data_IF_924549876050
#
_entry.id   IF_924549876050
#
_cell.length_a   1.000
_cell.length_b   1.000
_cell.length_c   1.000
_cell.angle_alpha   90.00
_cell.angle_beta   90.00
_cell.angle_gamma   90.00
#
_symmetry.space_group_name_H-M   'P 1'
#
loop_
_entity.id
_entity.type
_entity.pdbx_description
1 polymer ?
#
# COMPACT_ATOMS: atom_id res chain seq x y z
N UNK A 1 23.63 9.72 -21.38
CA UNK A 1 23.09 9.63 -20.96
C UNK A 1 22.98 9.37 -19.99
N UNK A 2 23.03 9.70 -19.74
CA UNK A 2 22.21 9.60 -19.13
C UNK A 2 21.46 9.37 -18.79
N UNK A 3 21.84 9.29 -18.76
CA UNK A 3 20.89 9.07 -18.43
C UNK A 3 20.36 9.04 -17.51
N UNK A 4 20.75 8.96 -17.95
CA UNK A 4 19.77 8.93 -17.57
C UNK A 4 19.44 8.96 -16.76
N UNK A 5 19.73 8.56 -16.57
CA UNK A 5 18.68 8.45 -16.77
C UNK A 5 18.49 8.30 -16.15
N UNK A 6 18.56 8.36 -16.13
CA UNK A 6 18.48 7.65 -15.35
C UNK A 6 18.02 8.01 -14.72
N UNK A 7 18.34 7.88 -14.77
CA UNK A 7 18.11 8.42 -14.11
C UNK A 7 17.05 8.35 -13.56
N UNK A 8 17.07 8.50 -13.96
CA UNK A 8 16.35 9.18 -14.01
C UNK A 8 14.90 8.24 -13.40
N UNK A 9 15.06 8.34 -13.68
CA UNK A 9 14.01 8.65 -13.11
C UNK A 9 13.15 7.51 -13.46
N UNK A 10 13.08 6.10 -13.14
CA UNK A 10 12.30 5.56 -13.39
C UNK A 10 11.58 5.27 -12.01
N UNK A 11 10.19 5.47 -12.21
CA UNK A 11 9.79 5.66 -10.31
C UNK A 11 10.28 4.36 -9.72
N UNK A 12 10.62 4.18 -8.23
CA UNK A 12 11.01 2.84 -7.59
C UNK A 12 10.09 2.00 -7.23
N UNK A 13 9.88 0.82 -7.69
CA UNK A 13 9.20 -0.41 -7.51
C UNK A 13 9.00 -1.21 -5.87
N UNK A 14 8.75 -1.18 -5.11
CA UNK A 14 8.30 -1.91 -4.54
C UNK A 14 7.02 -3.15 -4.10
N UNK A 15 7.64 -4.13 -3.33
CA UNK A 15 6.90 -4.89 -3.53
C UNK A 15 6.56 -5.06 -1.73
N UNK A 16 5.15 -4.97 -1.80
CA UNK A 16 4.55 -5.32 -0.22
C UNK A 16 3.84 -6.21 -0.16
N UNK A 17 3.71 -7.05 0.83
CA UNK A 17 2.38 -8.16 1.29
C UNK A 17 1.10 -7.75 1.78
N UNK A 18 0.60 -8.09 1.32
CA UNK A 18 -1.10 -7.99 2.02
C UNK A 18 -2.02 -9.34 2.61
N UNK A 19 -2.97 -9.65 3.38
CA UNK A 19 -3.92 -10.13 3.31
C UNK A 19 -4.82 -10.65 2.14
N UNK A 20 -5.25 -11.35 1.77
CA UNK A 20 -6.08 -11.67 0.64
C UNK A 20 -7.42 -10.29 0.90
N UNK A 21 -7.76 -9.88 2.25
CA UNK A 21 -8.64 -9.28 2.49
C UNK A 21 -8.65 -7.96 2.10
N UNK A 22 -7.41 -7.71 2.39
CA UNK A 22 -6.54 -6.28 2.11
C UNK A 22 -6.69 -5.94 0.59
N UNK A 23 -5.97 -6.79 0.39
CA UNK A 23 -5.80 -6.79 -1.08
C UNK A 23 -6.91 -6.32 -2.13
N UNK A 24 -8.03 -7.50 -2.02
CA UNK A 24 -9.05 -7.04 -2.89
C UNK A 24 -10.07 -5.78 -2.37
N UNK A 25 -9.63 -5.23 -1.11
CA UNK A 25 -10.05 -3.37 -1.18
C UNK A 25 -9.17 -2.75 -1.67
N UNK A 26 -7.69 -2.76 -1.68
CA UNK A 26 -6.97 -2.17 -2.74
C UNK A 26 -7.64 -2.09 -4.10
N UNK A 27 -8.02 -3.57 -4.57
CA UNK A 27 -7.90 -3.78 -5.88
C UNK A 27 -9.61 -3.09 -6.68
N UNK A 28 -10.16 -2.95 -5.16
CA UNK A 28 -11.88 -2.23 -5.68
C UNK A 28 -12.02 -1.06 -5.32
N UNK A 29 -10.52 -0.29 -4.62
CA UNK A 29 -10.93 1.30 -4.91
C UNK A 29 -11.23 1.37 -3.26
N UNK A 30 -11.51 0.44 -2.91
CA UNK A 30 -12.29 0.97 -1.09
C UNK A 30 -11.19 0.86 0.02
N UNK A 31 -10.38 0.55 -0.33
CA UNK A 31 -9.05 1.06 0.62
C UNK A 31 -7.82 1.79 -0.35
N UNK A 32 -7.81 2.98 -0.04
CA UNK A 32 -6.92 4.60 -0.18
C UNK A 32 -5.40 4.69 0.22
N UNK A 33 -5.79 4.06 1.99
CA UNK A 33 -4.68 4.34 2.92
C UNK A 33 -4.21 3.06 3.12
N UNK A 34 -2.45 2.36 3.14
CA UNK A 34 -1.78 1.49 3.42
C UNK A 34 -1.29 2.42 5.07
N UNK A 35 -1.63 1.31 5.82
CA UNK A 35 -0.91 1.37 7.42
C UNK A 35 0.58 0.40 7.72
N UNK A 36 1.59 1.16 7.45
CA UNK A 36 2.69 0.86 8.27
C UNK A 36 3.77 1.02 9.27
N UNK A 37 4.52 0.15 9.97
CA UNK A 37 5.48 0.92 10.87
C UNK A 37 6.80 1.18 10.19
N UNK A 38 7.26 2.42 10.73
CA UNK A 38 8.13 3.07 9.75
C UNK A 38 9.35 2.03 9.91
N UNK A 39 9.97 1.27 9.47
CA UNK A 39 10.72 0.29 9.26
C UNK A 39 11.72 1.29 8.73
N UNK A 40 13.73 0.95 8.80
CA UNK A 40 14.44 1.34 8.25
C UNK A 40 14.12 1.82 6.45
N UNK A 41 13.56 0.88 5.91
CA UNK A 41 13.11 0.20 4.82
C UNK A 41 12.09 0.78 4.40
N UNK A 42 11.23 1.86 5.18
CA UNK A 42 10.41 2.40 3.97
C UNK A 42 10.62 4.42 4.44
N UNK A 43 11.95 4.48 5.06
CA UNK A 43 12.16 6.08 5.29
C UNK A 43 12.21 7.00 4.31
N UNK A 44 12.61 6.10 3.08
CA UNK A 44 12.62 6.63 1.36
C UNK A 44 11.70 6.80 0.97
N UNK A 45 10.27 5.72 1.20
CA UNK A 45 9.17 6.11 0.25
C UNK A 45 8.41 7.22 0.32
N UNK A 46 8.39 7.93 -1.25
CA UNK A 46 7.86 9.14 -1.15
C UNK A 46 6.88 9.53 -2.59
N UNK A 47 6.22 10.14 -2.39
CA UNK A 47 4.99 10.39 -3.52
C UNK A 47 5.18 10.43 -4.93
N UNK A 48 5.39 9.39 -5.36
CA UNK A 48 6.06 9.16 -6.84
C UNK A 48 6.34 7.67 -7.05
N UNK A 49 6.35 7.24 -5.96
CA UNK A 49 7.09 5.50 -6.15
C UNK A 49 5.65 4.78 -6.31
N UNK A 50 6.17 3.69 -6.44
CA UNK A 50 5.07 2.59 -6.97
C UNK A 50 5.59 1.52 -5.73
N UNK A 51 4.16 0.88 -5.19
CA UNK A 51 4.04 -0.05 -4.72
C UNK A 51 3.34 -1.18 -5.55
N UNK A 52 3.69 -2.48 -5.50
CA UNK A 52 2.78 -3.83 -5.86
C UNK A 52 2.39 -4.61 -4.82
N UNK A 53 1.41 -4.35 -4.19
CA UNK A 53 0.84 -5.04 -3.46
C UNK A 53 0.61 -6.86 -3.82
N UNK A 54 0.68 -7.66 -3.21
CA UNK A 54 0.47 -9.11 -3.49
C UNK A 54 0.37 -9.76 -2.04
N UNK A 55 -0.38 -10.83 -2.51
CA UNK A 55 -0.71 -12.00 -1.82
C UNK A 55 -0.41 -13.09 -2.73
N UNK A 56 0.65 -14.35 -2.57
CA UNK A 56 0.38 -15.28 -3.24
C UNK A 56 0.88 -15.30 -4.67
N UNK A 57 0.26 -15.20 -5.85
CA UNK A 57 0.58 -15.05 -7.04
C UNK A 57 -0.52 -13.71 -7.72
N UNK A 58 -1.17 -13.26 -6.95
CA UNK A 58 -1.72 -11.95 -7.23
C UNK A 58 -1.02 -10.68 -6.38
N UNK A 59 -1.15 -10.01 -7.70
CA UNK A 59 -1.07 -8.76 -7.35
C UNK A 59 -1.73 -7.33 -7.69
N UNK A 60 -1.40 -5.60 -7.23
CA UNK A 60 -2.01 -5.10 -7.87
C UNK A 60 -1.01 -3.81 -7.54
N UNK A 61 -0.95 -3.07 -8.81
CA UNK A 61 0.19 -1.76 -8.66
C UNK A 61 -0.39 -1.22 -8.29
N UNK A 62 0.08 0.23 -7.44
CA UNK A 62 -0.17 1.09 -6.92
C UNK A 62 0.69 2.07 -7.26
N UNK A 63 0.00 3.66 -7.50
CA UNK A 63 1.35 4.67 -7.50
C UNK A 63 1.40 5.03 -5.83
N UNK A 64 2.31 5.76 -5.16
CA UNK A 64 1.92 6.75 -3.73
C UNK A 64 1.30 7.57 -4.37
N UNK A 65 0.50 8.60 -3.56
CA UNK A 65 0.30 9.99 -3.82
C UNK A 65 0.71 10.76 -2.56
N UNK A 66 0.73 10.31 -1.29
CA UNK A 66 1.27 11.04 -0.37
C UNK A 66 1.48 10.20 1.09
N UNK A 67 2.82 10.19 1.80
CA UNK A 67 3.27 9.61 2.64
C UNK A 67 2.89 10.65 4.13
N UNK A 68 2.30 10.00 5.07
CA UNK A 68 2.34 11.02 6.61
C UNK A 68 2.88 10.04 6.93
N UNK A 69 3.04 10.61 8.53
CA UNK A 69 3.86 9.95 9.83
C UNK A 69 3.08 10.57 11.00
N UNK A 70 2.69 9.51 11.78
CA UNK A 70 1.73 9.46 12.67
C UNK A 70 2.99 8.90 14.27
N UNK A 71 2.91 9.44 14.92
CA UNK A 71 3.44 8.02 16.43
C UNK A 71 2.28 7.77 17.16
N UNK A 72 1.38 7.13 16.36
CA UNK A 72 0.62 6.13 17.11
C UNK A 72 -0.42 5.85 15.70
N UNK A 73 -0.58 4.75 15.80
CA UNK A 73 -1.97 3.80 14.77
C UNK A 73 -3.42 5.08 15.31
N UNK A 74 -3.65 4.88 16.46
CA UNK A 74 -4.74 5.32 17.10
C UNK A 74 -5.10 7.24 16.56
N UNK A 75 -3.93 8.18 16.17
CA UNK A 75 -3.44 9.28 15.84
C UNK A 75 -3.43 9.12 14.32
N UNK A 76 -3.40 7.99 13.74
CA UNK A 76 -3.05 8.01 12.28
C UNK A 76 -5.00 7.63 11.98
N UNK A 77 -5.65 6.98 12.42
CA UNK A 77 -6.55 6.69 12.35
C UNK A 77 -7.45 7.70 11.96
N UNK A 78 -7.27 8.25 13.02
CA UNK A 78 -8.32 9.50 13.89
C UNK A 78 -8.01 10.84 12.50
N UNK A 79 -7.23 11.26 12.14
CA UNK A 79 -6.36 12.00 10.90
C UNK A 79 -6.73 11.84 9.43
N UNK A 80 -6.49 10.24 9.12
CA UNK A 80 -7.05 9.81 8.28
C UNK A 80 -8.12 9.78 7.46
N UNK A 81 -8.43 9.28 8.69
CA UNK A 81 -10.36 8.45 8.65
C UNK A 81 -10.24 6.76 8.04
N UNK A 82 -10.72 6.07 9.36
CA UNK A 82 -10.87 4.21 9.44
C UNK A 82 -11.58 4.23 8.25
N UNK A 83 -12.28 4.96 6.94
CA UNK A 83 -12.85 4.58 5.96
C UNK A 83 -11.96 4.06 5.28
N UNK A 84 -10.92 4.90 5.12
CA UNK A 84 -9.90 4.96 3.79
C UNK A 84 -8.65 3.76 3.96
N UNK A 85 -8.90 3.20 5.31
CA UNK A 85 -7.81 2.36 5.67
C UNK A 85 -8.47 0.92 5.46
N UNK A 86 -9.52 0.62 5.84
CA UNK A 86 -10.92 -0.22 5.90
C UNK A 86 -12.16 -0.07 6.11
N UNK A 87 -12.71 0.47 4.92
CA UNK A 87 -14.29 0.29 4.91
C UNK A 87 -15.22 -0.56 5.32
N UNK A 88 -14.61 -1.83 5.81
CA UNK A 88 -15.63 -3.02 5.90
C UNK A 88 -15.27 -2.95 7.64
N UNK A 89 -14.63 -2.02 8.30
CA UNK A 89 -14.18 -2.20 9.45
C UNK A 89 -14.57 -1.09 10.15
N UNK A 90 -14.94 -1.31 11.98
CA UNK A 90 -14.66 0.22 12.72
C UNK A 90 -13.11 0.38 13.15
N UNK A 91 -12.97 2.07 13.48
CA UNK A 91 -12.22 2.26 14.09
C UNK A 91 -11.77 1.54 15.36
N UNK A 92 -12.27 1.02 15.84
CA UNK A 92 -11.73 0.57 17.26
C UNK A 92 -11.17 -0.98 16.97
N UNK A 93 -12.13 -1.33 15.79
CA UNK A 93 -11.68 -2.93 15.04
C UNK A 93 -10.58 -3.12 14.65
N UNK A 94 -9.93 -1.78 13.57
CA UNK A 94 -9.30 -1.38 12.98
C UNK A 94 -7.89 -1.47 13.78
N UNK A 95 -8.32 -0.95 15.02
CA UNK A 95 -6.74 -0.82 16.04
C UNK A 95 -6.74 -1.54 16.61
N UNK A 96 -7.38 -2.59 17.08
CA UNK A 96 -7.15 -3.55 17.96
C UNK A 96 -6.60 -4.93 16.58
N UNK A 97 -7.18 -5.02 15.40
CA UNK A 97 -6.45 -5.36 14.47
C UNK A 97 -4.84 -4.98 13.96
N UNK A 98 -4.82 -3.92 13.82
CA UNK A 98 -3.23 -3.42 13.82
C UNK A 98 -2.20 -3.70 14.61
N UNK A 99 -2.41 -3.77 16.03
CA UNK A 99 -2.12 -3.79 17.49
C UNK A 99 -1.89 -5.68 17.54
N UNK A 100 -2.36 -6.03 16.78
CA UNK A 100 -2.56 -7.47 16.76
C UNK A 100 -1.32 -8.16 16.20
N UNK A 101 -1.08 -7.25 15.46
CA UNK A 101 0.27 -7.58 14.18
C UNK A 101 1.49 -7.05 14.87
N UNK A 102 1.05 -6.05 15.33
CA UNK A 102 2.55 -4.97 15.59
C UNK A 102 2.15 -4.93 17.21
N UNK A 103 3.48 -5.17 18.02
CA UNK A 103 3.69 -4.50 19.34
C UNK A 103 3.97 -3.50 19.70
N UNK A 104 4.07 -2.83 20.71
CA UNK A 104 3.80 -1.49 21.50
C UNK A 104 5.23 -1.01 20.92
N UNK A 105 6.62 -1.55 20.91
CA UNK A 105 8.01 -1.32 20.85
C UNK A 105 7.95 -1.05 19.12
N UNK A 106 7.11 -1.76 18.50
CA UNK A 106 7.07 -1.16 16.99
C UNK A 106 6.50 0.25 16.51
N UNK A 107 5.09 0.41 17.12
CA UNK A 107 4.70 1.21 17.18
C UNK A 107 4.96 2.37 17.45
N UNK A 108 6.23 2.53 18.06
CA UNK A 108 7.12 3.79 19.27
C UNK A 108 7.88 3.83 18.04
N UNK A 109 8.57 2.89 16.68
CA UNK A 109 9.15 3.67 15.62
C UNK A 109 8.60 4.51 14.94
N UNK A 110 6.90 4.92 14.94
CA UNK A 110 6.27 5.40 14.38
C UNK A 110 5.41 5.07 13.39
N UNK A 111 4.28 5.12 12.71
CA UNK A 111 3.75 4.95 12.22
C UNK A 111 3.22 5.54 10.29
N UNK A 112 2.73 5.28 9.34
CA UNK A 112 3.15 5.45 7.96
C UNK A 112 1.59 5.81 7.43
N UNK A 113 0.92 6.40 6.70
CA UNK A 113 -0.28 6.63 6.41
C UNK A 113 0.25 6.52 4.87
N UNK A 114 0.24 5.55 4.06
CA UNK A 114 0.77 5.40 2.68
C UNK A 114 -0.80 5.59 1.94
N UNK A 115 -1.05 6.58 1.14
CA UNK A 115 -2.33 7.18 0.38
C UNK A 115 -1.88 6.87 -0.95
N UNK A 116 -2.46 5.43 -1.72
CA UNK A 116 -2.15 5.05 -2.95
C UNK A 116 -3.31 5.57 -4.08
N UNK A 117 -3.20 5.11 -5.27
CA UNK A 117 -4.07 5.26 -6.09
C UNK A 117 -3.75 3.94 -6.92
N UNK A 118 -4.83 3.20 -7.87
CA UNK A 118 -4.76 2.46 -8.62
C UNK A 118 -3.67 3.39 -9.68
N UNK A 119 -2.64 1.83 -10.49
CA UNK A 119 -2.50 2.09 -11.81
C UNK A 119 -2.67 1.05 -12.76
N UNK A 120 -3.12 1.64 -13.93
CA UNK A 120 -3.50 0.53 -14.84
C UNK A 120 -2.44 0.03 -15.50
N UNK A 121 -1.97 -1.17 -15.49
CA UNK A 121 -0.98 -1.69 -15.99
C UNK A 121 -0.96 -2.59 -17.28
N UNK A 122 0.17 -2.19 -17.97
CA UNK A 122 -0.04 -2.75 -19.63
C UNK A 122 -0.62 -4.09 -19.71
N UNK A 123 -1.30 -4.67 -20.64
CA UNK A 123 -1.51 -5.61 -21.15
C UNK A 123 -0.84 -6.47 -21.59
N UNK A 124 -0.18 -8.06 -20.58
CA UNK A 124 0.28 -8.66 -21.11
C UNK A 124 0.15 -8.98 -21.97
N UNK A 125 0.10 -8.87 -22.70
CA UNK A 125 -0.75 -9.51 -22.93
C UNK A 125 -2.05 -10.34 -22.99
N UNK A 126 -2.21 -9.99 -23.72
CA UNK A 126 -3.28 -10.32 -23.75
C UNK A 126 -3.66 -11.55 -22.84
N UNK A 127 -3.29 -11.39 -22.86
CA UNK A 127 -3.69 -12.17 -22.75
C UNK A 127 -3.18 -12.78 -22.54
N UNK A 128 -3.03 -12.97 -22.38
CA UNK A 128 -3.18 -13.31 -22.14
C UNK A 128 -3.82 -13.98 -21.53
N UNK A 129 -4.15 -13.55 -21.20
CA UNK A 129 -4.60 -13.95 -20.59
C UNK A 129 -5.26 -14.11 -21.16
N UNK A 130 -5.00 -14.41 -21.90
CA UNK A 130 -6.31 -14.75 -21.79
C UNK A 130 -6.34 -15.15 -22.21
N UNK A 131 -6.22 -15.23 -22.18
CA UNK A 131 -6.51 -15.72 -22.15
C UNK A 131 -7.46 -15.85 -21.60
N UNK A 132 -6.70 -16.00 -21.30
CA UNK A 132 -7.84 -16.55 -21.17
C UNK A 132 -8.39 -16.61 -21.41
N UNK A 133 -7.84 -17.32 -21.38
CA UNK A 133 -9.39 -17.36 -21.32
C UNK A 133 -9.44 -17.79 -21.41
N UNK A 134 -9.70 -17.89 -21.17
CA UNK A 134 -10.68 -17.81 -21.28
C UNK A 134 -10.77 -17.39 -21.64
N UNK A 135 -10.18 -17.32 -21.34
CA UNK A 135 -10.87 -17.64 -21.34
C UNK A 135 -10.92 -17.27 -21.19
#
# INVERSE_FOLDING_TARGET
MTARSADGAAPRVREMNLYRRYLDLVADGGKTVEVRVRYPNLRKLKAGDHIRFVCGLDGVLTRVKRVARYSSFEKLLDAEGPERVDPTSTRDQQLTDIRRIYGPEKEALGVLAIEIELVAEPSPSPGIRAEDPAT
#
